data_IF_933302030275
#
_entry.id   IF_933302030275
#
_cell.length_a   1.000
_cell.length_b   1.000
_cell.length_c   1.000
_cell.angle_alpha   90.00
_cell.angle_beta   90.00
_cell.angle_gamma   90.00
#
_symmetry.space_group_name_H-M   'P 1'
#
loop_
_entity.id
_entity.type
_entity.pdbx_description
1 polymer ?
#
# COMPACT_ATOMS: atom_id res chain seq x y z
N UNK A 1 -51.17 -12.54 17.75
CA UNK A 1 -50.40 -12.19 16.22
C UNK A 1 -49.03 -11.94 16.58
N UNK A 2 -48.44 -13.16 16.43
CA UNK A 2 -46.86 -12.51 16.12
C UNK A 2 -45.91 -11.77 15.42
N UNK A 3 -45.03 -10.86 15.46
CA UNK A 3 -43.75 -11.13 15.24
C UNK A 3 -42.50 -10.73 16.28
N UNK A 4 -41.77 -11.93 16.52
CA UNK A 4 -40.93 -11.72 17.12
C UNK A 4 -39.83 -11.33 16.25
N UNK A 5 -38.84 -10.51 16.88
CA UNK A 5 -37.84 -9.89 16.27
C UNK A 5 -36.56 -9.45 16.84
N UNK A 6 -35.93 -9.64 17.99
CA UNK A 6 -34.94 -9.13 18.62
C UNK A 6 -33.94 -9.43 17.88
N UNK A 7 -33.04 -8.21 16.87
CA UNK A 7 -31.87 -7.99 16.34
C UNK A 7 -31.15 -8.18 17.97
N UNK A 8 -30.83 -8.91 18.17
CA UNK A 8 -29.50 -9.48 19.19
C UNK A 8 -28.29 -7.90 19.02
N UNK A 9 -28.50 -6.95 19.81
CA UNK A 9 -27.37 -5.79 19.80
C UNK A 9 -26.09 -6.77 19.77
N UNK A 10 -25.38 -7.63 18.63
CA UNK A 10 -24.45 -7.74 18.13
C UNK A 10 -23.84 -6.58 18.68
N UNK A 11 -22.78 -6.95 20.15
CA UNK A 11 -22.06 -6.05 20.58
C UNK A 11 -21.08 -5.75 19.40
N UNK A 12 -20.55 -4.71 18.51
CA UNK A 12 -19.41 -3.95 17.76
C UNK A 12 -18.29 -4.15 18.85
N UNK A 13 -18.07 -5.52 19.18
CA UNK A 13 -16.63 -5.01 19.60
C UNK A 13 -15.34 -3.99 18.31
N UNK A 14 -14.74 -3.39 19.12
CA UNK A 14 -14.37 -2.34 18.36
C UNK A 14 -13.16 -3.55 18.41
N UNK A 15 -12.42 -4.24 17.39
CA UNK A 15 -11.64 -5.24 17.78
C UNK A 15 -10.22 -4.15 17.96
N UNK A 16 -9.60 -4.26 19.13
CA UNK A 16 -9.00 -3.13 19.39
C UNK A 16 -7.92 -3.57 18.38
N UNK A 17 -7.53 -2.82 17.36
CA UNK A 17 -6.73 -2.97 15.78
C UNK A 17 -4.96 -2.24 16.44
N UNK A 18 -4.64 -2.31 17.62
CA UNK A 18 -3.79 -1.62 18.58
C UNK A 18 -2.29 -2.65 18.07
N UNK A 19 -2.42 -3.78 17.69
CA UNK A 19 -1.24 -4.62 17.11
C UNK A 19 -1.00 -4.53 15.34
N UNK A 20 -1.83 -4.22 15.02
CA UNK A 20 -1.91 -4.23 13.36
C UNK A 20 -0.63 -3.71 12.81
N UNK A 21 0.47 -4.36 12.29
CA UNK A 21 1.46 -3.61 11.72
C UNK A 21 2.09 -3.94 10.43
N UNK A 22 2.06 -3.25 9.92
CA UNK A 22 2.87 -3.21 7.98
C UNK A 22 3.99 -2.50 8.09
N UNK A 23 4.65 -4.09 7.57
CA UNK A 23 6.04 -3.36 6.93
C UNK A 23 6.25 -3.22 5.79
N UNK A 24 7.46 -2.00 5.29
CA UNK A 24 8.19 -2.49 3.79
C UNK A 24 9.07 -3.46 3.87
N UNK A 25 8.75 -4.35 3.43
CA UNK A 25 10.14 -5.24 2.56
C UNK A 25 11.32 -4.54 1.76
N UNK A 26 12.53 -5.10 2.35
CA UNK A 26 13.59 -4.64 1.86
C UNK A 26 14.12 -2.79 1.60
N UNK A 27 13.05 -2.34 2.96
CA UNK A 27 13.16 -0.84 3.08
C UNK A 27 14.51 0.08 2.44
N UNK A 28 15.25 -0.92 2.74
CA UNK A 28 16.92 -0.06 2.32
C UNK A 28 16.76 0.21 1.07
N UNK A 29 16.61 -0.96 0.29
CA UNK A 29 16.48 -0.82 -0.99
C UNK A 29 15.81 0.30 -1.60
N UNK A 30 14.39 0.35 -0.91
CA UNK A 30 13.76 1.20 -1.26
C UNK A 30 14.44 3.04 -1.21
N UNK A 31 15.28 2.69 0.08
CA UNK A 31 15.70 4.31 0.51
C UNK A 31 16.48 4.52 -0.55
N UNK A 32 17.53 3.61 -0.80
CA UNK A 32 18.59 3.36 -1.89
C UNK A 32 18.23 4.42 -2.94
N UNK A 33 16.94 3.89 -3.58
CA UNK A 33 16.14 4.45 -4.95
C UNK A 33 15.48 5.82 -4.74
N UNK A 34 15.04 6.14 -3.71
CA UNK A 34 14.57 7.41 -2.97
C UNK A 34 15.65 8.29 -3.08
N UNK A 35 17.01 8.06 -2.76
CA UNK A 35 17.90 8.99 -2.77
C UNK A 35 18.14 9.72 -3.62
N UNK A 36 18.10 8.84 -5.21
CA UNK A 36 18.88 9.26 -6.43
C UNK A 36 17.34 9.31 -7.67
N UNK A 37 16.01 9.53 -6.63
CA UNK A 37 15.10 9.71 -7.45
C UNK A 37 14.82 8.95 -8.05
N UNK A 38 13.60 8.13 -7.23
CA UNK A 38 12.77 6.77 -7.68
C UNK A 38 12.03 7.03 -8.97
N UNK A 39 12.83 6.24 -9.95
CA UNK A 39 12.12 6.54 -11.39
C UNK A 39 11.60 4.79 -11.87
N UNK A 40 9.79 4.63 -12.50
CA UNK A 40 9.40 3.65 -12.72
C UNK A 40 9.13 3.77 -14.03
N UNK A 41 9.58 2.54 -15.13
CA UNK A 41 9.15 2.50 -16.35
C UNK A 41 7.71 2.06 -16.59
N UNK A 42 6.94 2.94 -17.61
CA UNK A 42 5.49 2.58 -17.59
C UNK A 42 5.57 2.65 -19.82
N UNK A 43 4.81 1.07 -19.90
CA UNK A 43 4.81 0.57 -21.38
C UNK A 43 3.25 0.46 -21.58
N UNK A 44 3.16 0.25 -22.72
CA UNK A 44 1.82 0.10 -22.94
C UNK A 44 1.20 -1.32 -22.47
N UNK A 45 2.20 -2.62 -22.58
CA UNK A 45 2.09 -3.78 -22.17
C UNK A 45 2.03 -4.04 -20.48
N UNK A 46 2.66 -2.79 -20.31
CA UNK A 46 3.06 -2.96 -18.43
C UNK A 46 4.28 -3.67 -18.31
N UNK A 47 4.71 -2.83 -17.12
CA UNK A 47 5.81 -3.47 -16.68
C UNK A 47 6.09 -3.50 -15.03
N UNK A 48 6.68 -4.50 -14.71
CA UNK A 48 6.51 -4.54 -13.37
C UNK A 48 7.21 -3.20 -12.14
N UNK A 49 6.79 -2.86 -11.24
CA UNK A 49 7.86 -2.13 -10.49
C UNK A 49 9.31 -2.68 -9.95
N UNK A 50 10.31 -2.17 -10.49
CA UNK A 50 11.40 -2.14 -9.33
C UNK A 50 12.19 -1.13 -8.48
N UNK A 51 12.16 -0.95 -7.01
CA UNK A 51 11.86 -2.25 -6.43
C UNK A 51 10.45 -2.70 -6.09
N UNK A 52 10.54 -4.12 -6.35
CA UNK A 52 8.95 -5.01 -6.03
C UNK A 52 8.32 -4.02 -4.56
N UNK A 53 7.12 -3.57 -4.79
CA UNK A 53 6.30 -3.58 -3.38
C UNK A 53 5.85 -4.77 -2.38
N UNK A 54 6.72 -5.43 -1.67
CA UNK A 54 6.84 -6.35 -0.86
C UNK A 54 6.38 -5.76 0.65
N UNK A 55 5.56 -6.06 1.10
CA UNK A 55 4.89 -5.71 2.30
C UNK A 55 4.76 -7.00 3.35
N UNK A 56 5.28 -6.68 4.67
CA UNK A 56 4.76 -7.46 5.64
C UNK A 56 3.76 -6.94 6.96
N UNK A 57 2.87 -7.71 6.57
CA UNK A 57 1.56 -7.45 7.67
C UNK A 57 1.39 -8.71 8.92
N UNK A 58 1.19 -8.12 10.13
CA UNK A 58 0.73 -9.04 11.61
C UNK A 58 0.48 -8.49 11.86
N UNK A 59 -0.16 -8.99 13.27
CA UNK A 59 -1.71 -8.96 13.73
C UNK A 59 -2.80 -8.83 13.38
N UNK A 60 -3.12 -9.60 12.33
CA UNK A 60 -4.52 -10.16 11.81
C UNK A 60 -4.79 -11.21 12.41
N UNK A 61 -6.15 -11.01 12.60
CA UNK A 61 -7.16 -11.55 12.97
C UNK A 61 -7.27 -13.32 12.02
N UNK A 62 -6.69 -14.18 12.57
CA UNK A 62 -7.07 -15.30 11.31
C UNK A 62 -8.37 -15.76 11.03
N UNK A 63 -9.22 -15.65 12.19
CA UNK A 63 -10.70 -16.31 11.69
C UNK A 63 -11.38 -15.08 10.86
N UNK A 64 -10.39 -14.08 10.26
CA UNK A 64 -11.60 -12.55 9.48
C UNK A 64 -10.69 -12.59 7.79
N UNK A 65 -11.65 -12.48 6.96
CA UNK A 65 -11.66 -12.24 5.58
C UNK A 65 -10.71 -10.14 5.76
N UNK A 66 -10.07 -10.49 4.79
CA UNK A 66 -9.20 -9.13 4.78
C UNK A 66 -9.00 -9.02 2.85
N UNK A 67 -9.09 -7.43 2.30
CA UNK A 67 -9.00 -7.18 1.32
C UNK A 67 -7.56 -6.12 1.35
N UNK A 68 -6.77 -6.37 0.54
CA UNK A 68 -5.42 -5.68 0.28
C UNK A 68 -5.67 -4.66 -1.07
N UNK A 69 -5.68 -3.73 -0.99
CA UNK A 69 -5.91 -2.73 -1.99
C UNK A 69 -4.65 -1.44 -2.67
N UNK A 70 -3.54 -1.64 -3.62
CA UNK A 70 -2.98 -0.44 -3.71
C UNK A 70 -3.14 0.62 -5.05
N UNK A 71 -3.58 1.29 -4.44
CA UNK A 71 -3.51 2.65 -5.29
C UNK A 71 -2.23 3.16 -5.47
N UNK A 72 -1.90 4.20 -6.62
CA UNK A 72 -1.31 5.41 -6.95
C UNK A 72 -2.07 7.02 -7.06
N UNK A 73 -1.76 7.71 -6.48
CA UNK A 73 -2.19 8.70 -6.51
C UNK A 73 -0.97 10.27 -7.12
N UNK A 74 -1.43 10.97 -7.82
CA UNK A 74 -0.66 11.87 -8.25
C UNK A 74 -0.55 13.17 -7.56
N UNK A 75 1.18 13.01 -7.28
CA UNK A 75 1.66 13.96 -5.71
C UNK A 75 1.50 15.57 -6.60
N UNK A 76 1.84 15.66 -7.78
CA UNK A 76 1.42 16.71 -8.26
C UNK A 76 1.26 17.00 -10.17
N UNK A 77 0.73 18.20 -10.69
CA UNK A 77 0.53 18.58 -11.83
C UNK A 77 1.80 18.85 -12.74
N UNK A 78 3.09 18.83 -11.96
CA UNK A 78 3.98 18.75 -13.17
C UNK A 78 4.93 18.02 -13.83
N UNK A 79 5.66 18.35 -14.75
CA UNK A 79 5.99 17.68 -15.74
C UNK A 79 7.47 17.60 -16.27
N UNK A 80 8.21 16.15 -15.57
CA UNK A 80 9.77 16.94 -15.06
C UNK A 80 10.27 16.22 -16.73
N UNK A 81 11.68 16.77 -16.65
CA UNK A 81 12.48 16.37 -17.76
C UNK A 81 13.84 16.21 -17.30
N UNK A 82 14.13 14.97 -17.47
CA UNK A 82 15.84 14.83 -17.09
C UNK A 82 16.61 15.16 -18.09
N UNK A 83 17.67 16.41 -17.61
CA UNK A 83 18.43 17.04 -18.37
C UNK A 83 19.73 16.74 -18.05
N UNK A 84 20.51 15.61 -19.09
CA UNK A 84 21.95 15.46 -19.07
C UNK A 84 22.98 16.80 -19.48
N UNK A 85 23.22 17.04 -17.64
CA UNK A 85 24.80 17.61 -17.95
C UNK A 85 26.12 17.00 -18.33
N UNK A 86 26.04 16.88 -19.60
CA UNK A 86 27.58 16.08 -20.25
C UNK A 86 27.87 16.59 -21.51
N UNK A 87 28.36 17.98 -21.08
CA UNK A 87 29.50 18.63 -21.97
C UNK A 87 30.64 19.32 -21.46
N UNK A 88 31.71 18.34 -21.57
CA UNK A 88 33.28 19.29 -21.73
C UNK A 88 34.06 18.25 -21.45
#
# INVERSE_FOLDING_TARGET
>A
MQYIGQYEHDQIQYYNQENISITLHNQNLWKQFHEITNEMIVTKVGRRMFPIISIIIRGLDPEKMYTIELSFDQIDSHRWRYVSSKTS
#
